data_IF_868916377573
#
_entry.id   IF_868916377573
#
_cell.length_a   1.000
_cell.length_b   1.000
_cell.length_c   1.000
_cell.angle_alpha   90.00
_cell.angle_beta   90.00
_cell.angle_gamma   90.00
#
_symmetry.space_group_name_H-M   'P 1'
#
loop_
_entity.id
_entity.type
_entity.pdbx_description
1 polymer ?
#
# COMPACT_ATOMS: atom_id res chain seq x y z
N UNK A 1 -19.26 -5.33 -33.57
CA UNK A 1 -19.70 -6.28 -33.35
C UNK A 1 -18.65 -7.52 -34.23
N UNK A 2 -18.65 -8.85 -33.22
CA UNK A 2 -17.92 -9.24 -33.66
C UNK A 2 -18.87 -11.12 -34.02
N UNK A 3 -18.57 -11.42 -34.92
CA UNK A 3 -19.90 -12.60 -35.10
C UNK A 3 -18.73 -14.11 -34.74
N UNK A 4 -19.32 -14.55 -33.30
CA UNK A 4 -18.53 -15.66 -33.15
C UNK A 4 -19.59 -16.93 -33.53
N UNK A 5 -19.01 -17.46 -34.89
CA UNK A 5 -19.72 -18.40 -35.37
C UNK A 5 -20.55 -18.68 -35.86
N UNK A 6 -21.43 -19.81 -36.25
CA UNK A 6 -22.79 -20.49 -36.54
C UNK A 6 -23.74 -19.78 -36.30
N UNK A 7 -23.83 -19.10 -34.28
CA UNK A 7 -25.19 -18.76 -34.24
C UNK A 7 -25.89 -17.48 -35.05
N UNK A 8 -26.35 -17.95 -36.49
CA UNK A 8 -27.36 -16.92 -36.78
C UNK A 8 -27.88 -15.64 -36.19
N UNK A 9 -27.82 -14.66 -35.91
CA UNK A 9 -28.70 -13.64 -35.38
C UNK A 9 -28.02 -13.00 -33.97
N UNK A 10 -27.02 -13.59 -33.34
CA UNK A 10 -26.76 -13.11 -32.36
C UNK A 10 -25.17 -12.05 -32.16
N UNK A 11 -25.73 -10.99 -31.68
CA UNK A 11 -24.82 -9.66 -31.60
C UNK A 11 -24.06 -9.96 -30.14
N UNK A 12 -22.63 -10.01 -30.03
CA UNK A 12 -22.26 -10.26 -28.58
C UNK A 12 -21.77 -8.29 -28.57
N UNK A 13 -21.63 -8.08 -27.69
CA UNK A 13 -20.64 -7.19 -27.40
C UNK A 13 -19.28 -7.60 -26.36
N UNK A 14 -18.11 -6.87 -27.40
CA UNK A 14 -16.90 -7.36 -26.65
C UNK A 14 -16.34 -6.86 -25.66
N UNK A 15 -16.48 -7.04 -24.78
CA UNK A 15 -16.67 -5.67 -23.37
C UNK A 15 -15.09 -5.73 -23.26
N UNK A 16 -14.04 -6.79 -23.77
CA UNK A 16 -12.85 -6.78 -23.64
C UNK A 16 -12.19 -6.13 -24.72
N UNK A 17 -12.98 -5.32 -25.26
CA UNK A 17 -12.26 -4.06 -26.05
C UNK A 17 -12.05 -2.81 -25.33
N UNK A 18 -10.96 -2.28 -24.97
CA UNK A 18 -10.03 -1.52 -24.69
C UNK A 18 -10.62 0.32 -25.55
N UNK A 19 -11.08 1.27 -25.05
CA UNK A 19 -11.18 2.13 -25.64
C UNK A 19 -9.75 3.38 -25.40
N UNK A 20 -9.44 3.51 -26.30
CA UNK A 20 -8.41 4.67 -26.06
C UNK A 20 -8.42 5.97 -26.98
N UNK A 21 -8.55 7.47 -26.03
CA UNK A 21 -8.52 8.50 -26.62
C UNK A 21 -7.46 8.33 -27.42
N UNK A 22 -7.55 9.54 -28.29
CA UNK A 22 -6.48 9.91 -29.62
C UNK A 22 -5.81 11.05 -28.40
N UNK A 23 -4.14 10.57 -28.39
CA UNK A 23 -3.65 11.57 -28.55
C UNK A 23 -3.24 13.05 -28.49
N UNK A 24 -3.79 13.18 -29.69
CA UNK A 24 -3.36 14.31 -30.51
C UNK A 24 -5.09 15.34 -29.53
N UNK A 25 -5.70 15.16 -29.15
CA UNK A 25 -6.73 15.51 -28.02
C UNK A 25 -6.54 15.65 -27.39
N UNK A 26 -5.60 14.45 -26.58
CA UNK A 26 -5.53 14.69 -25.14
C UNK A 26 -3.67 16.38 -24.85
N UNK A 27 -3.10 15.98 -25.91
CA UNK A 27 -2.29 17.42 -25.98
C UNK A 27 -2.11 18.31 -26.46
N UNK A 28 -3.92 18.84 -26.69
CA UNK A 28 -4.50 20.00 -27.42
C UNK A 28 -4.51 20.69 -26.40
N UNK A 29 -4.09 21.55 -25.23
CA UNK A 29 -4.52 22.36 -23.97
C UNK A 29 -5.52 23.50 -24.29
N UNK A 30 -6.43 23.50 -26.01
CA UNK A 30 -7.45 24.24 -26.15
C UNK A 30 -8.36 23.34 -26.38
N UNK A 31 -8.34 22.23 -26.15
CA UNK A 31 -9.72 21.03 -26.36
C UNK A 31 -10.12 20.95 -24.83
N UNK A 32 -9.13 20.92 -23.48
CA UNK A 32 -9.64 20.41 -22.08
C UNK A 32 -8.96 21.15 -21.00
N UNK A 33 -9.86 21.54 -20.25
CA UNK A 33 -9.78 22.60 -18.71
C UNK A 33 -9.14 21.50 -18.22
N UNK A 34 -8.19 21.34 -17.26
CA UNK A 34 -7.80 21.03 -16.06
C UNK A 34 -8.75 20.76 -14.91
N UNK A 35 -8.59 20.12 -14.23
CA UNK A 35 -9.82 20.23 -12.66
C UNK A 35 -8.80 18.78 -11.45
N UNK A 36 -8.59 19.68 -10.46
CA UNK A 36 -7.88 19.43 -9.57
C UNK A 36 -9.18 18.31 -8.55
N UNK A 37 -9.60 17.03 -8.67
CA UNK A 37 -10.09 16.71 -7.93
C UNK A 37 -10.33 16.37 -5.98
N UNK A 38 -11.12 17.13 -5.84
CA UNK A 38 -11.29 17.38 -4.28
C UNK A 38 -11.56 16.63 -4.09
N UNK A 39 -11.44 16.20 -2.26
CA UNK A 39 -11.74 14.93 -1.22
C UNK A 39 -13.14 14.86 -1.91
N UNK A 40 -13.86 13.79 -1.79
CA UNK A 40 -15.51 13.27 -1.70
C UNK A 40 -16.49 14.22 -2.74
N UNK A 41 -15.33 14.27 -4.33
CA UNK A 41 -16.14 14.38 -5.85
C UNK A 41 -16.26 13.13 -5.99
N UNK A 42 -17.02 12.74 -6.74
CA UNK A 42 -17.59 11.65 -7.39
C UNK A 42 -17.09 12.04 -9.01
N UNK A 43 -17.25 10.71 -9.50
CA UNK A 43 -17.07 10.77 -11.05
C UNK A 43 -18.24 11.59 -11.59
N UNK A 44 -19.74 10.80 -11.29
CA UNK A 44 -20.92 10.86 -11.57
C UNK A 44 -21.70 11.94 -11.05
N UNK A 45 -21.12 12.95 -10.08
CA UNK A 45 -21.55 14.07 -9.72
C UNK A 45 -20.47 15.12 -11.00
N UNK A 46 -19.22 14.57 -10.85
CA UNK A 46 -18.62 15.77 -11.54
C UNK A 46 -18.68 15.80 -13.00
N UNK A 47 -19.37 14.59 -13.46
CA UNK A 47 -20.20 13.98 -14.83
C UNK A 47 -21.26 15.04 -15.33
N UNK A 48 -22.06 15.29 -14.15
CA UNK A 48 -22.93 16.27 -14.04
C UNK A 48 -22.87 17.45 -14.01
N UNK A 49 -22.04 18.11 -13.40
CA UNK A 49 -21.66 19.73 -12.80
C UNK A 49 -20.41 20.13 -14.66
N UNK A 50 -20.01 18.87 -15.07
CA UNK A 50 -19.40 19.59 -16.25
C UNK A 50 -20.21 19.15 -17.26
N UNK A 51 -20.88 17.93 -17.93
CA UNK A 51 -21.72 18.16 -18.91
C UNK A 51 -23.41 17.98 -18.80
N UNK A 52 -24.01 18.00 -17.23
CA UNK A 52 -25.43 18.25 -17.07
C UNK A 52 -25.89 17.04 -17.38
N UNK A 53 -25.19 15.73 -17.47
CA UNK A 53 -25.61 14.42 -17.12
C UNK A 53 -24.68 13.55 -16.52
N UNK A 54 -25.00 12.78 -15.60
CA UNK A 54 -24.10 11.80 -14.86
C UNK A 54 -23.66 10.63 -16.24
N UNK A 55 -23.93 10.93 -17.20
CA UNK A 55 -23.97 9.23 -18.05
C UNK A 55 -22.44 9.53 -18.70
N UNK A 56 -21.85 10.21 -18.87
CA UNK A 56 -20.53 10.88 -19.25
C UNK A 56 -19.27 10.65 -18.09
N UNK A 57 -19.70 10.18 -17.04
CA UNK A 57 -18.41 9.88 -15.88
C UNK A 57 -17.38 9.25 -16.83
N UNK A 58 -17.38 7.87 -17.02
CA UNK A 58 -16.57 7.41 -18.21
C UNK A 58 -14.97 8.04 -18.69
N UNK A 59 -16.21 9.59 -19.43
CA UNK A 59 -15.16 10.54 -20.12
C UNK A 59 -14.04 10.39 -19.10
N UNK A 60 -13.92 10.62 -18.07
CA UNK A 60 -12.45 10.96 -17.29
C UNK A 60 -11.74 10.07 -16.97
N UNK A 61 -11.93 8.74 -16.70
CA UNK A 61 -11.37 7.36 -17.23
C UNK A 61 -10.93 7.39 -18.86
N UNK A 62 -11.41 7.55 -19.94
CA UNK A 62 -11.12 7.70 -20.99
C UNK A 62 -9.68 8.64 -21.44
N UNK A 63 -9.78 9.87 -20.62
CA UNK A 63 -9.09 11.07 -21.00
C UNK A 63 -7.36 10.98 -19.66
N UNK A 64 -7.77 10.09 -18.72
CA UNK A 64 -6.52 10.05 -17.66
C UNK A 64 -6.51 8.88 -17.20
N UNK A 65 -5.14 8.02 -18.37
CA UNK A 65 -4.70 6.90 -17.40
C UNK A 65 -4.66 6.64 -16.52
N UNK A 66 -3.71 7.35 -15.48
CA UNK A 66 -3.53 7.33 -14.41
C UNK A 66 -4.38 6.67 -13.24
N UNK A 67 -5.87 7.72 -13.86
CA UNK A 67 -6.63 7.42 -13.02
C UNK A 67 -7.44 5.99 -13.23
N UNK A 68 -7.54 5.86 -14.52
CA UNK A 68 -8.22 4.14 -15.08
C UNK A 68 -6.71 3.13 -14.70
N UNK A 69 -6.10 3.22 -14.53
CA UNK A 69 -5.32 2.08 -14.03
C UNK A 69 -5.42 1.70 -12.63
N UNK A 70 -4.98 3.24 -11.54
CA UNK A 70 -5.26 3.16 -10.14
C UNK A 70 -6.47 3.34 -9.49
N UNK A 71 -7.62 3.78 -10.16
CA UNK A 71 -9.01 3.96 -9.62
C UNK A 71 -9.26 5.71 -9.65
N UNK A 72 -10.13 5.75 -9.08
CA UNK A 72 -10.15 7.37 -8.71
C UNK A 72 -10.17 7.32 -7.03
N UNK A 73 -9.87 8.73 -6.66
CA UNK A 73 -9.07 8.92 -5.74
C UNK A 73 -9.84 8.84 -4.38
N UNK A 74 -9.37 8.09 -3.61
CA UNK A 74 -10.19 8.01 -2.05
C UNK A 74 -10.83 9.19 -1.49
N UNK A 75 -11.29 9.64 -0.55
CA UNK A 75 -11.77 10.69 0.25
C UNK A 75 -11.11 10.82 1.27
N UNK A 76 -10.36 11.74 1.43
CA UNK A 76 -9.40 12.05 3.09
C UNK A 76 -9.77 11.14 4.35
N UNK A 77 -11.57 11.17 4.07
CA UNK A 77 -12.22 10.63 5.81
C UNK A 77 -12.30 9.20 5.27
N UNK A 78 -12.38 8.61 4.06
CA UNK A 78 -11.90 7.07 4.21
C UNK A 78 -10.81 6.64 4.12
N UNK A 79 -9.81 7.06 3.33
CA UNK A 79 -8.63 6.50 2.97
C UNK A 79 -7.63 6.43 4.52
N UNK A 80 -8.00 6.51 5.71
CA UNK A 80 -7.37 5.78 6.86
C UNK A 80 -7.82 4.46 7.04
N UNK A 81 -8.96 4.32 6.89
CA UNK A 81 -9.79 2.98 7.11
C UNK A 81 -9.36 1.83 6.21
N UNK A 82 -9.29 2.22 4.49
CA UNK A 82 -8.61 1.66 3.57
C UNK A 82 -7.43 1.44 3.78
N UNK A 83 -6.32 2.34 4.47
CA UNK A 83 -5.30 1.95 4.61
C UNK A 83 -4.83 1.10 5.87
N UNK A 84 -5.57 0.86 6.69
CA UNK A 84 -6.11 -0.13 7.66
C UNK A 84 -6.26 -1.50 7.29
N UNK A 85 -7.36 -1.53 6.62
CA UNK A 85 -7.71 -2.35 5.39
C UNK A 85 -6.68 -3.09 5.16
N UNK A 86 -5.69 -2.32 3.96
CA UNK A 86 -4.60 -2.86 3.45
C UNK A 86 -3.61 -3.28 4.05
N UNK A 87 -3.18 -2.89 4.94
CA UNK A 87 -2.14 -3.07 6.02
C UNK A 87 -2.38 -3.56 7.59
N UNK A 88 -3.40 -4.41 7.44
CA UNK A 88 -4.01 -4.92 9.27
C UNK A 88 -3.26 -5.40 9.91
N UNK A 89 -1.91 -5.87 9.88
CA UNK A 89 -0.73 -6.34 10.49
C UNK A 89 -0.14 -5.40 11.71
N UNK A 90 0.42 -5.76 12.44
CA UNK A 90 2.07 -5.52 13.43
C UNK A 90 2.95 -5.48 12.58
N UNK A 91 3.97 -4.41 12.82
CA UNK A 91 5.40 -4.60 12.49
C UNK A 91 5.87 -4.54 14.03
N UNK A 92 7.45 -5.23 14.34
CA UNK A 92 7.69 -5.64 15.07
C UNK A 92 9.39 -4.86 14.49
N UNK A 93 10.58 -3.71 15.38
CA UNK A 93 11.65 -3.51 14.33
C UNK A 93 12.36 -4.64 15.56
N UNK A 94 13.60 -4.81 15.29
CA UNK A 94 14.71 -5.11 15.69
C UNK A 94 16.04 -5.02 15.30
N UNK A 95 17.10 -4.80 15.90
CA UNK A 95 18.57 -4.89 15.39
C UNK A 95 19.28 -6.26 15.18
N UNK A 96 18.46 -7.55 15.24
CA UNK A 96 19.20 -8.45 15.25
C UNK A 96 18.70 -9.09 13.93
N UNK A 97 19.78 -9.92 13.64
CA UNK A 97 19.66 -10.64 11.98
C UNK A 97 18.53 -11.31 11.85
N UNK A 98 17.33 -10.98 11.29
CA UNK A 98 16.27 -11.56 10.80
C UNK A 98 16.10 -12.28 9.42
N UNK A 99 17.37 -12.69 8.44
CA UNK A 99 17.57 -12.80 7.22
C UNK A 99 17.52 -14.41 6.90
N UNK A 100 17.94 -15.19 8.22
CA UNK A 100 18.00 -16.63 8.13
C UNK A 100 17.11 -17.42 9.06
N UNK A 101 16.58 -16.06 10.02
CA UNK A 101 15.15 -16.50 11.37
C UNK A 101 14.14 -16.20 11.04
N UNK A 102 13.14 -16.43 11.59
CA UNK A 102 11.66 -16.39 11.68
C UNK A 102 11.10 -16.20 9.84
N UNK A 103 10.99 -17.36 9.91
CA UNK A 103 10.51 -18.09 8.79
C UNK A 103 9.04 -17.51 8.60
N UNK A 104 8.35 -17.27 7.49
CA UNK A 104 7.32 -16.48 7.66
C UNK A 104 6.08 -18.02 7.51
N UNK A 105 5.25 -17.75 8.51
CA UNK A 105 3.95 -19.02 9.15
C UNK A 105 4.59 -19.36 10.27
N UNK A 106 5.76 -18.73 10.69
CA UNK A 106 6.48 -19.30 12.18
C UNK A 106 5.49 -19.01 13.05
N UNK A 107 5.00 -19.29 14.03
CA UNK A 107 4.30 -18.30 15.39
C UNK A 107 5.87 -18.33 16.54
N UNK A 108 5.54 -17.15 16.66
CA UNK A 108 6.46 -16.61 17.35
C UNK A 108 5.77 -15.96 18.91
N UNK A 109 6.83 -16.38 19.91
CA UNK A 109 5.67 -15.35 21.58
C UNK A 109 7.01 -14.61 22.35
N UNK A 110 6.06 -13.88 22.42
CA UNK A 110 6.69 -12.33 23.20
C UNK A 110 6.89 -12.92 24.98
N UNK A 111 7.70 -12.63 25.72
CA UNK A 111 8.35 -12.37 26.75
C UNK A 111 6.31 -12.13 27.62
N UNK A 112 6.06 -11.81 27.21
CA UNK A 112 4.63 -11.07 27.80
C UNK A 112 3.70 -12.31 27.91
N UNK A 113 4.11 -13.78 26.88
CA UNK A 113 2.66 -14.67 26.02
C UNK A 113 2.28 -14.03 25.38
N UNK A 114 2.30 -12.93 24.67
CA UNK A 114 1.35 -12.74 23.15
C UNK A 114 2.29 -13.83 22.65
N UNK A 115 1.42 -14.33 21.60
CA UNK A 115 1.56 -15.00 20.26
C UNK A 115 1.36 -14.70 19.34
N UNK A 116 1.68 -14.75 18.18
CA UNK A 116 1.76 -14.45 16.35
C UNK A 116 2.08 -15.26 15.51
N UNK A 117 1.49 -14.99 14.30
CA UNK A 117 1.99 -15.54 13.20
C UNK A 117 3.31 -14.57 12.50
N UNK A 118 4.18 -14.63 11.75
CA UNK A 118 4.77 -14.37 11.04
C UNK A 118 4.79 -14.09 9.43
N UNK A 119 4.08 -13.29 8.90
CA UNK A 119 3.34 -12.93 7.34
C UNK A 119 4.12 -12.60 6.63
N UNK A 120 5.56 -11.88 7.25
CA UNK A 120 6.74 -11.34 6.45
C UNK A 120 7.29 -11.00 6.85
N UNK A 121 8.96 -10.75 6.56
CA UNK A 121 9.44 -9.89 6.81
C UNK A 121 10.43 -9.23 5.89
N UNK A 122 11.03 -7.90 6.36
CA UNK A 122 11.95 -7.17 5.42
C UNK A 122 13.57 -6.91 6.87
N UNK A 123 14.15 -8.28 6.26
CA UNK A 123 15.93 -8.29 7.23
C UNK A 123 16.69 -6.95 6.67
N UNK A 124 16.40 -5.84 6.12
CA UNK A 124 17.19 -4.79 5.34
C UNK A 124 16.58 -3.49 6.54
N UNK A 125 15.28 -3.70 6.68
CA UNK A 125 14.99 -2.85 7.98
C UNK A 125 14.61 -3.60 9.34
N UNK A 126 15.26 -4.79 9.77
CA UNK A 126 14.79 -5.34 11.00
C UNK A 126 13.62 -5.34 11.28
N UNK A 127 12.47 -5.40 9.75
CA UNK A 127 11.32 -5.67 10.27
C UNK A 127 10.10 -6.94 10.53
N UNK A 128 9.82 -7.15 11.25
CA UNK A 128 8.73 -8.43 11.18
C UNK A 128 7.50 -8.10 11.49
N UNK A 129 6.66 -8.30 10.31
CA UNK A 129 4.93 -8.40 10.10
C UNK A 129 4.45 -9.62 10.95
N UNK A 130 3.90 -9.51 11.60
CA UNK A 130 3.11 -10.46 12.27
C UNK A 130 1.98 -9.85 12.62
N UNK A 131 0.82 -11.27 12.53
CA UNK A 131 -0.42 -11.12 12.64
C UNK A 131 -0.52 -12.01 14.48
N UNK A 132 -1.21 -11.32 14.70
CA UNK A 132 -1.60 -11.75 16.24
C UNK A 132 -3.35 -12.00 16.54
N UNK A 133 -4.02 -11.72 15.06
CA UNK A 133 -5.63 -11.85 15.03
C UNK A 133 -6.21 -10.82 16.30
N UNK A 134 -5.31 -9.90 16.90
CA UNK A 134 -6.21 -8.55 17.58
C UNK A 134 -5.99 -7.08 16.95
N UNK A 135 -6.94 -6.25 17.57
CA UNK A 135 -7.03 -5.28 16.89
C UNK A 135 -5.87 -4.01 17.27
N UNK A 136 -5.12 -3.42 16.09
CA UNK A 136 -4.38 -2.96 16.25
C UNK A 136 -4.11 -1.68 16.98
N UNK A 137 -4.74 -1.12 17.94
CA UNK A 137 -4.81 -0.02 18.91
C UNK A 137 -3.81 -0.38 19.88
N UNK A 138 -3.45 -1.55 20.16
CA UNK A 138 -2.94 -1.72 21.44
C UNK A 138 -1.23 -2.61 20.91
N UNK A 139 -0.45 -2.04 22.22
CA UNK A 139 0.81 -2.65 22.11
C UNK A 139 0.73 -4.40 22.49
N UNK A 140 1.07 -5.01 21.91
CA UNK A 140 0.65 -6.62 21.93
C UNK A 140 1.94 -7.18 22.61
N UNK A 141 2.81 -7.44 21.32
CA UNK A 141 3.83 -7.81 21.74
C UNK A 141 4.85 -7.44 22.81
N UNK A 142 4.62 -6.09 23.95
CA UNK A 142 5.59 -5.97 24.92
C UNK A 142 6.50 -4.47 24.28
N UNK A 143 6.93 -3.79 25.56
CA UNK A 143 8.02 -2.57 25.40
C UNK A 143 9.33 -3.05 24.60
N UNK A 144 9.43 -1.81 24.62
CA UNK A 144 11.33 -1.39 23.74
C UNK A 144 12.08 -2.69 25.29
N UNK A 145 13.16 -3.44 24.11
CA UNK A 145 14.11 -4.65 25.45
C UNK A 145 12.84 -5.94 25.61
N UNK A 146 11.84 -5.94 25.58
CA UNK A 146 11.51 -7.20 25.51
C UNK A 146 11.98 -8.18 24.06
N UNK A 147 11.83 -9.44 24.05
CA UNK A 147 12.16 -9.95 23.33
C UNK A 147 11.10 -11.12 22.22
N UNK A 148 10.87 -11.16 20.98
CA UNK A 148 10.18 -11.58 20.61
C UNK A 148 10.68 -13.35 19.83
N UNK A 149 10.40 -14.42 20.38
CA UNK A 149 11.08 -15.78 19.69
C UNK A 149 10.32 -16.73 19.48
N UNK A 150 10.70 -17.93 18.72
CA UNK A 150 10.22 -19.04 18.72
C UNK A 150 11.48 -20.32 18.94
N UNK A 151 11.24 -21.60 19.27
CA UNK A 151 12.15 -22.58 19.25
C UNK A 151 12.22 -23.18 17.94
N UNK A 152 13.47 -23.53 17.35
CA UNK A 152 13.80 -24.43 16.14
C UNK A 152 13.51 -25.57 17.08
N UNK A 153 12.38 -26.44 15.93
CA UNK A 153 11.86 -28.25 16.00
C UNK A 153 13.29 -28.61 15.65
N UNK A 154 14.02 -28.49 14.76
CA UNK A 154 15.13 -29.08 14.50
C UNK A 154 16.46 -29.19 15.24
N UNK A 155 16.64 -27.59 15.57
CA UNK A 155 17.92 -27.78 16.57
C UNK A 155 17.55 -27.65 18.15
N UNK A 156 16.30 -28.10 18.68
CA UNK A 156 15.49 -27.27 19.58
C UNK A 156 16.54 -26.35 20.57
N UNK A 157 16.19 -25.53 19.68
CA UNK A 157 17.39 -23.76 20.25
C UNK A 157 16.12 -22.84 20.17
N UNK A 158 16.71 -22.09 21.30
CA UNK A 158 15.79 -20.70 21.34
C UNK A 158 16.26 -19.66 20.26
N UNK A 159 15.14 -18.73 19.52
CA UNK A 159 15.64 -18.26 18.54
C UNK A 159 14.82 -17.19 19.28
N UNK A 160 15.40 -15.89 19.24
CA UNK A 160 15.31 -14.41 20.01
C UNK A 160 15.67 -13.55 18.89
N UNK A 161 14.75 -12.85 19.04
CA UNK A 161 15.06 -11.18 18.62
C UNK A 161 14.81 -9.57 19.59
N UNK A 162 15.69 -8.90 20.13
CA UNK A 162 14.79 -7.37 20.58
C UNK A 162 14.00 -6.85 19.99
N UNK A 163 12.70 -6.62 20.79
CA UNK A 163 11.82 -5.50 20.43
C UNK A 163 12.38 -4.30 20.42
N UNK A 164 13.04 -3.44 19.45
CA UNK A 164 13.32 -1.98 19.35
C UNK A 164 12.12 -0.97 19.32
N UNK A 165 10.95 -1.23 18.65
CA UNK A 165 9.58 -0.82 18.48
C UNK A 165 8.56 -1.46 17.98
N UNK A 166 7.30 -1.05 18.03
CA UNK A 166 6.36 -2.18 17.94
C UNK A 166 5.18 -1.12 17.55
N UNK A 167 4.73 -1.31 16.39
CA UNK A 167 3.88 -0.23 15.69
C UNK A 167 2.67 -1.14 14.92
N UNK A 168 1.22 -0.22 14.70
CA UNK A 168 0.92 -0.60 13.51
C UNK A 168 1.25 -0.41 12.10
N UNK A 169 0.94 -2.00 11.18
CA UNK A 169 1.74 -1.39 9.87
C UNK A 169 1.52 -0.54 9.21
N UNK A 170 0.25 -0.54 9.09
CA UNK A 170 0.28 0.67 8.32
C UNK A 170 0.78 2.35 8.92
N UNK A 171 1.19 2.11 9.87
CA UNK A 171 1.78 3.65 11.18
C UNK A 171 3.92 3.38 9.98
N UNK A 172 4.02 1.92 10.78
CA UNK A 172 5.60 1.43 10.38
C UNK A 172 6.25 2.14 8.98
N UNK A 173 7.48 2.04 9.22
CA UNK A 173 8.72 2.46 7.95
C UNK A 173 8.40 1.58 6.65
N UNK A 174 7.93 1.79 5.22
CA UNK A 174 7.69 1.44 4.22
C UNK A 174 9.20 1.39 3.69
N UNK A 175 9.57 2.23 3.52
CA UNK A 175 11.14 3.02 2.77
C UNK A 175 11.73 4.27 3.00
N UNK A 176 12.53 4.84 3.02
CA UNK A 176 13.64 5.82 2.68
C UNK A 176 13.28 6.50 1.36
N UNK A 177 13.46 7.88 1.45
CA UNK A 177 13.61 8.85 0.06
C UNK A 177 14.72 10.03 0.58
N UNK A 178 15.42 10.54 -0.28
CA UNK A 178 16.28 11.30 -0.04
C UNK A 178 15.63 12.45 -0.37
N UNK A 179 16.36 13.65 -0.73
CA UNK A 179 15.84 15.01 -0.87
C UNK A 179 15.21 15.82 -1.82
N UNK A 180 15.61 14.15 -3.02
CA UNK A 180 15.14 14.47 -4.48
C UNK A 180 13.64 13.53 -4.47
N UNK A 181 13.08 12.99 -3.31
CA UNK A 181 12.12 11.91 -3.55
C UNK A 181 12.53 10.77 -3.79
N UNK A 182 13.19 10.69 -4.09
CA UNK A 182 13.66 9.26 -4.67
C UNK A 182 14.11 8.25 -3.63
N UNK A 183 13.58 7.04 -3.95
CA UNK A 183 13.71 5.72 -3.15
C UNK A 183 14.96 5.37 -2.92
N UNK A 184 15.27 4.70 -1.50
CA UNK A 184 16.27 4.90 -1.49
C UNK A 184 16.55 3.58 -0.45
N UNK A 185 17.22 2.59 -1.34
CA UNK A 185 17.17 1.11 -0.59
C UNK A 185 18.55 1.06 0.76
N UNK A 186 18.01 0.78 1.88
CA UNK A 186 18.77 0.81 3.15
C UNK A 186 19.34 -0.64 2.93
N UNK A 187 20.31 -0.91 3.59
CA UNK A 187 20.67 -2.23 4.62
C UNK A 187 20.53 -1.63 5.73
N UNK A 188 20.23 -2.69 6.62
CA UNK A 188 20.51 -2.72 8.21
C UNK A 188 21.35 -1.81 8.66
N UNK A 189 22.94 -1.84 7.67
CA UNK A 189 24.06 -1.50 8.60
C UNK A 189 23.95 0.25 8.13
N UNK A 190 23.14 0.57 7.14
CA UNK A 190 22.85 1.72 6.70
C UNK A 190 21.92 2.73 7.59
N UNK A 191 21.06 1.76 7.98
CA UNK A 191 20.30 2.37 9.09
C UNK A 191 20.66 2.90 10.33
N UNK A 192 21.24 1.79 11.05
CA UNK A 192 21.91 1.98 11.93
C UNK A 192 23.28 3.56 12.08
N UNK A 193 23.79 3.55 10.86
CA UNK A 193 24.36 5.11 10.40
C UNK A 193 23.89 5.33 9.36
N UNK A 194 22.83 6.08 9.13
CA UNK A 194 22.50 7.27 8.49
C UNK A 194 23.38 7.94 7.86
N UNK A 195 24.00 8.93 7.31
CA UNK A 195 24.97 9.01 6.71
C UNK A 195 24.84 10.64 5.82
N UNK A 196 23.37 10.48 5.73
CA UNK A 196 22.29 11.12 4.86
C UNK A 196 21.16 11.41 5.49
N UNK A 197 20.97 12.89 4.78
CA UNK A 197 19.43 13.10 5.58
C UNK A 197 18.31 12.34 4.36
N UNK A 198 17.74 11.15 5.10
CA UNK A 198 16.58 10.35 4.77
C UNK A 198 15.63 10.28 5.07
N UNK A 199 14.15 10.59 4.78
CA UNK A 199 12.91 11.18 5.31
C UNK A 199 12.28 9.41 4.84
N UNK A 200 12.17 8.83 6.28
CA UNK A 200 10.85 8.02 6.36
C UNK A 200 9.59 7.88 5.84
N UNK A 201 9.13 7.16 5.19
CA UNK A 201 7.84 7.37 4.43
C UNK A 201 6.92 5.99 5.24
N UNK A 202 6.37 5.91 5.56
CA UNK A 202 5.31 5.04 6.29
C UNK A 202 4.45 4.84 4.85
N UNK A 203 3.86 3.49 5.56
CA UNK A 203 2.74 2.78 4.38
C UNK A 203 1.81 3.90 4.23
N UNK A 204 1.32 4.63 5.74
CA UNK A 204 0.26 5.31 5.19
C UNK A 204 0.45 6.58 4.46
N UNK A 205 1.73 7.23 4.47
CA UNK A 205 1.91 8.25 3.55
C UNK A 205 1.91 8.14 2.04
N UNK A 206 2.50 6.72 1.95
CA UNK A 206 3.14 5.91 0.76
C UNK A 206 1.47 5.72 0.19
N UNK A 207 0.31 5.80 0.58
CA UNK A 207 -1.23 6.08 0.47
C UNK A 207 -1.64 7.18 0.23
N UNK A 208 -1.01 7.64 1.26
CA UNK A 208 -2.19 9.41 0.89
C UNK A 208 -0.71 10.24 -0.50
N UNK A 209 0.09 9.93 -0.50
CA UNK A 209 0.90 10.63 -1.57
C UNK A 209 0.59 9.88 -2.86
N UNK A 210 0.37 8.68 -2.92
CA UNK A 210 -0.20 8.28 -4.22
C UNK A 210 -1.64 8.72 -4.51
N UNK A 211 -2.80 8.59 -3.67
CA UNK A 211 -4.24 9.67 -3.75
C UNK A 211 -3.97 10.62 -4.13
N UNK A 212 -3.00 12.06 -3.16
CA UNK A 212 -2.60 13.14 -4.05
C UNK A 212 -2.24 12.91 -5.25
N UNK A 213 -1.92 12.46 -5.82
CA UNK A 213 -0.95 12.24 -7.31
C UNK A 213 -1.89 11.63 -8.15
N UNK A 214 -3.24 11.00 -7.68
CA UNK A 214 -4.53 11.17 -8.61
C UNK A 214 -5.80 12.08 -8.61
N UNK A 215 -5.12 12.52 -8.25
CA UNK A 215 -6.12 14.27 -8.28
C UNK A 215 -5.55 15.34 -8.90
N UNK A 216 -4.24 14.92 -9.41
CA UNK A 216 -4.04 15.86 -10.64
C UNK A 216 -4.00 15.74 -12.18
#
# INVERSE_FOLDING_TARGET
LYNFGDLEGVNFFNNLTQTVAVVDAINNATTYNKYTILSGDRPDILSFKFYGTVDYYWTFFLVNPHIRESGWPIPTYDLLDETKGKYPYRTIVTNDDISKNFPVGQTVTSNNGTTGTVIRKIPEMGQLIVDNGEEINTTAFGPINQTVGYTDTVENTPITATILAESAQYNSIHHYENSDKEYVDLTLFDFNNPAASLTPITYRERLELKNEELKE
#
